data_IF_349400240995
#
_entry.id   IF_349400240995
#
_cell.length_a   1.000
_cell.length_b   1.000
_cell.length_c   1.000
_cell.angle_alpha   90.00
_cell.angle_beta   90.00
_cell.angle_gamma   90.00
#
_symmetry.space_group_name_H-M   'P 1'
#
loop_
_entity.id
_entity.type
_entity.pdbx_description
1 polymer ?
#
# COMPACT_ATOMS: atom_id res chain seq x y z
N UNK A 1 -72.64 28.26 -32.75
CA UNK A 1 -71.78 28.63 -31.15
C UNK A 1 -70.41 28.84 -31.48
N UNK A 2 -70.25 30.38 -31.68
CA UNK A 2 -70.18 31.70 -30.77
C UNK A 2 -68.59 31.56 -29.73
N UNK A 3 -67.78 32.68 -29.99
CA UNK A 3 -66.58 33.09 -29.10
C UNK A 3 -65.43 32.05 -29.48
N UNK A 4 -63.87 32.57 -29.99
CA UNK A 4 -63.66 34.24 -29.54
C UNK A 4 -62.86 34.29 -28.09
N UNK A 5 -61.43 34.36 -28.59
CA UNK A 5 -60.15 34.75 -27.47
C UNK A 5 -59.40 33.66 -26.85
N UNK A 6 -58.57 33.69 -26.38
CA UNK A 6 -57.33 34.78 -26.26
C UNK A 6 -56.10 34.27 -25.92
N UNK A 7 -55.13 34.98 -26.22
CA UNK A 7 -53.93 35.13 -26.65
C UNK A 7 -53.14 35.15 -24.38
N UNK A 8 -52.72 33.85 -24.31
CA UNK A 8 -52.12 34.73 -22.53
C UNK A 8 -50.13 34.10 -22.65
N UNK A 9 -50.10 35.14 -22.75
CA UNK A 9 -48.11 35.21 -22.49
C UNK A 9 -48.14 35.09 -21.08
N UNK A 10 -47.28 34.13 -20.69
CA UNK A 10 -46.71 33.85 -19.73
C UNK A 10 -44.99 33.71 -19.60
N UNK A 11 -44.81 35.12 -18.94
CA UNK A 11 -43.32 35.53 -18.51
C UNK A 11 -43.01 35.25 -17.00
N UNK A 12 -41.95 34.40 -16.97
CA UNK A 12 -41.25 34.47 -15.46
C UNK A 12 -41.25 33.36 -14.57
N UNK A 13 -40.78 32.89 -13.99
CA UNK A 13 -38.97 33.39 -13.60
C UNK A 13 -38.12 32.46 -13.28
N UNK A 14 -36.77 32.64 -13.69
CA UNK A 14 -35.80 31.26 -13.37
C UNK A 14 -35.53 31.98 -11.70
N UNK A 15 -35.68 30.63 -10.52
CA UNK A 15 -34.94 31.14 -9.89
C UNK A 15 -33.23 30.22 -9.78
N UNK A 16 -32.82 31.58 -9.52
CA UNK A 16 -30.97 30.97 -9.00
C UNK A 16 -31.58 30.79 -7.89
N UNK A 17 -30.95 29.63 -7.06
CA UNK A 17 -31.30 30.03 -5.37
C UNK A 17 -29.72 29.88 -5.11
N UNK A 18 -28.98 30.90 -4.74
CA UNK A 18 -27.88 31.05 -4.13
C UNK A 18 -28.05 31.10 -2.58
N UNK A 19 -27.73 29.64 -1.87
CA UNK A 19 -28.39 30.28 -0.80
C UNK A 19 -26.92 29.89 0.16
N UNK A 20 -26.63 31.03 0.70
CA UNK A 20 -25.70 31.70 1.51
C UNK A 20 -25.05 30.70 2.71
N UNK A 21 -23.97 31.32 3.35
CA UNK A 21 -23.01 31.06 4.14
C UNK A 21 -24.10 31.05 6.00
N UNK A 22 -23.88 29.93 6.31
CA UNK A 22 -24.12 29.75 8.33
C UNK A 22 -22.74 29.29 8.71
N UNK A 23 -21.81 30.35 8.73
CA UNK A 23 -20.85 29.82 10.25
C UNK A 23 -21.36 29.64 11.59
N UNK A 24 -21.11 28.28 11.85
CA UNK A 24 -21.41 28.11 12.86
C UNK A 24 -19.86 27.17 13.50
N UNK A 25 -18.99 27.93 14.23
CA UNK A 25 -17.60 28.03 14.74
C UNK A 25 -17.71 26.58 15.67
N UNK A 26 -17.21 25.43 15.22
CA UNK A 26 -16.56 23.77 15.94
C UNK A 26 -15.32 24.65 15.65
N UNK A 27 -14.15 24.37 16.46
CA UNK A 27 -12.46 24.31 16.00
C UNK A 27 -11.86 22.70 15.07
N UNK A 28 -12.50 23.26 14.14
CA UNK A 28 -11.66 22.55 12.78
C UNK A 28 -10.11 22.81 13.25
N UNK A 29 -9.12 22.14 13.08
CA UNK A 29 -7.69 22.85 12.36
C UNK A 29 -8.14 22.41 10.93
N UNK A 30 -8.39 22.89 10.12
CA UNK A 30 -8.10 23.70 9.23
C UNK A 30 -6.87 24.06 8.62
N UNK A 31 -5.71 22.73 8.23
CA UNK A 31 -4.53 23.42 7.87
C UNK A 31 -3.84 21.68 6.91
N UNK A 32 -5.26 20.87 6.25
CA UNK A 32 -4.54 19.77 5.55
C UNK A 32 -6.03 19.53 4.54
N UNK A 33 -5.88 20.15 3.51
CA UNK A 33 -6.13 19.40 2.30
C UNK A 33 -5.86 20.00 0.75
N UNK A 34 -5.16 19.91 0.17
CA UNK A 34 -5.17 19.46 -1.15
C UNK A 34 -3.72 18.89 -1.62
N UNK A 35 -4.12 17.19 -1.57
CA UNK A 35 -2.68 16.83 -2.25
C UNK A 35 -2.83 16.36 -3.79
N UNK A 36 -1.87 17.15 -4.39
CA UNK A 36 -1.62 17.27 -5.32
C UNK A 36 -0.92 15.72 -6.00
N UNK A 37 -1.58 15.18 -6.95
CA UNK A 37 -1.71 13.81 -7.86
C UNK A 37 0.28 13.75 -7.81
N UNK A 38 0.57 12.31 -7.60
CA UNK A 38 2.17 12.68 -7.39
C UNK A 38 2.65 12.63 -8.84
N UNK A 39 3.76 13.56 -9.07
CA UNK A 39 4.65 13.26 -10.22
C UNK A 39 4.76 12.18 -11.13
N UNK A 40 4.10 12.43 -12.84
CA UNK A 40 4.25 11.33 -13.61
C UNK A 40 5.92 10.53 -13.47
N UNK A 41 7.02 11.99 -13.32
CA UNK A 41 7.93 11.17 -13.20
C UNK A 41 8.49 10.10 -12.41
N UNK A 42 8.23 10.46 -11.04
CA UNK A 42 8.18 10.07 -9.74
C UNK A 42 7.84 8.35 -9.57
N UNK A 43 6.24 8.88 -9.98
CA UNK A 43 5.38 7.55 -10.75
C UNK A 43 6.21 6.36 -11.19
N UNK A 44 6.47 6.98 -12.29
CA UNK A 44 7.33 6.07 -13.21
C UNK A 44 8.83 5.44 -12.93
N UNK A 45 9.35 6.25 -11.93
CA UNK A 45 10.67 5.65 -11.37
C UNK A 45 10.07 4.35 -10.15
N UNK A 46 8.78 4.40 -9.72
CA UNK A 46 8.65 3.53 -8.54
C UNK A 46 7.84 2.27 -9.60
N UNK A 47 7.32 2.82 -10.56
CA UNK A 47 6.67 2.13 -11.68
C UNK A 47 7.94 0.72 -12.17
N UNK A 48 8.67 1.37 -12.55
CA UNK A 48 10.34 0.34 -12.76
C UNK A 48 10.70 -0.16 -11.77
N UNK A 49 10.90 0.17 -10.54
CA UNK A 49 11.37 -0.63 -9.09
C UNK A 49 10.09 -1.94 -9.51
N UNK A 50 8.47 -1.68 -9.08
CA UNK A 50 7.82 -2.48 -8.63
C UNK A 50 8.16 -3.83 -10.03
N UNK A 51 8.39 -3.05 -11.75
CA UNK A 51 8.51 -4.24 -12.53
C UNK A 51 9.22 -5.43 -12.14
N UNK A 52 10.44 -4.64 -12.11
CA UNK A 52 11.68 -5.72 -11.97
C UNK A 52 11.60 -6.83 -10.87
N UNK A 53 10.80 -6.66 -9.98
CA UNK A 53 9.88 -7.66 -9.34
C UNK A 53 8.62 -8.17 -8.99
N UNK A 54 8.33 -7.98 -10.64
CA UNK A 54 6.99 -8.41 -11.06
C UNK A 54 7.18 -9.88 -11.65
N UNK A 55 6.82 -10.94 -11.31
CA UNK A 55 6.97 -12.37 -11.64
C UNK A 55 5.80 -12.58 -12.85
N UNK A 56 5.92 -12.74 -13.74
CA UNK A 56 4.97 -13.45 -14.55
C UNK A 56 5.13 -14.45 -15.38
N UNK A 57 4.31 -15.39 -15.67
CA UNK A 57 3.90 -17.02 -15.70
C UNK A 57 3.20 -16.83 -16.52
N UNK A 58 3.18 -18.05 -17.65
CA UNK A 58 2.25 -18.47 -18.38
C UNK A 58 1.99 -19.77 -17.64
N UNK A 59 0.85 -20.54 -16.97
CA UNK A 59 0.31 -21.79 -17.01
C UNK A 59 -0.69 -22.69 -17.52
N UNK A 60 -0.58 -23.62 -18.12
CA UNK A 60 -1.69 -24.35 -18.39
C UNK A 60 -2.63 -24.99 -17.27
N UNK A 61 -3.86 -24.00 -17.37
CA UNK A 61 -4.93 -24.36 -16.40
C UNK A 61 -5.94 -25.50 -16.81
N UNK A 62 -6.59 -26.58 -16.49
CA UNK A 62 -7.81 -27.03 -16.78
C UNK A 62 -8.79 -27.05 -15.67
N UNK A 63 -10.07 -27.29 -15.87
CA UNK A 63 -11.29 -27.26 -14.88
C UNK A 63 -11.20 -29.15 -14.37
N UNK A 64 -10.83 -29.49 -15.09
CA UNK A 64 -10.48 -31.18 -14.41
C UNK A 64 -9.82 -31.46 -13.11
N UNK A 65 -8.02 -30.58 -13.73
CA UNK A 65 -7.15 -30.52 -12.68
C UNK A 65 -6.44 -29.67 -12.29
N UNK A 66 -6.84 -28.22 -11.62
CA UNK A 66 -6.30 -27.33 -11.36
C UNK A 66 -5.03 -26.87 -12.53
N UNK A 67 -4.38 -26.15 -11.18
CA UNK A 67 -2.67 -26.14 -12.32
C UNK A 67 -2.31 -25.11 -11.19
N UNK A 68 -0.92 -25.34 -10.97
CA UNK A 68 0.04 -24.96 -9.97
C UNK A 68 0.77 -24.17 -10.33
N UNK A 69 1.64 -22.92 -9.63
CA UNK A 69 2.92 -22.31 -9.94
C UNK A 69 3.78 -21.73 -8.63
N UNK A 70 5.00 -21.84 -9.13
CA UNK A 70 5.76 -21.75 -8.30
C UNK A 70 6.69 -20.06 -8.55
N UNK A 71 6.78 -19.78 -7.53
CA UNK A 71 7.57 -18.41 -7.65
C UNK A 71 9.22 -18.70 -7.15
N UNK A 72 9.72 -17.57 -7.71
CA UNK A 72 11.58 -17.79 -7.35
C UNK A 72 11.52 -17.68 -5.57
N UNK A 73 10.82 -17.26 -5.13
CA UNK A 73 10.91 -17.23 -3.29
C UNK A 73 10.42 -18.47 -2.73
N UNK A 74 10.18 -19.31 -3.52
CA UNK A 74 9.32 -20.82 -3.52
C UNK A 74 8.17 -20.53 -2.91
N UNK A 75 7.50 -19.70 -3.07
CA UNK A 75 6.01 -19.47 -2.75
C UNK A 75 4.98 -20.15 -4.10
N UNK A 76 4.14 -21.27 -3.23
CA UNK A 76 3.30 -22.03 -4.18
C UNK A 76 1.59 -21.58 -4.13
N UNK A 77 1.36 -21.02 -5.21
CA UNK A 77 0.11 -20.69 -6.07
C UNK A 77 -0.60 -22.39 -6.23
N UNK A 78 -1.29 -22.55 -5.60
CA UNK A 78 -2.51 -23.73 -5.76
C UNK A 78 -3.70 -23.30 -6.22
N UNK A 79 -3.81 -23.67 -7.64
CA UNK A 79 -5.52 -23.74 -7.81
C UNK A 79 -6.15 -24.81 -8.40
N UNK A 80 -7.14 -25.04 -7.87
CA UNK A 80 -7.76 -26.32 -7.45
C UNK A 80 -8.47 -26.45 -9.08
N UNK A 81 -9.20 -27.91 -9.09
CA UNK A 81 -9.92 -28.25 -10.27
C UNK A 81 -11.48 -27.47 -10.08
N UNK A 82 -11.64 -26.88 -10.95
CA UNK A 82 -12.73 -26.36 -11.25
C UNK A 82 -12.72 -25.00 -10.67
N UNK A 83 -12.29 -24.29 -10.03
CA UNK A 83 -11.60 -23.11 -8.61
C UNK A 83 -11.98 -22.05 -9.59
N UNK A 84 -11.30 -21.87 -10.68
CA UNK A 84 -11.84 -20.38 -11.49
C UNK A 84 -12.58 -20.91 -12.54
N UNK A 85 -13.36 -19.67 -13.78
CA UNK A 85 -14.10 -19.01 -14.28
C UNK A 85 -13.46 -18.15 -15.42
N UNK A 86 -14.05 -18.50 -16.46
CA UNK A 86 -13.52 -17.04 -17.29
C UNK A 86 -14.61 -16.15 -16.92
N UNK A 87 -14.70 -14.95 -17.13
CA UNK A 87 -15.43 -13.47 -16.65
C UNK A 87 -16.86 -14.17 -17.50
N UNK A 88 -16.93 -14.52 -18.21
CA UNK A 88 -18.31 -15.33 -19.14
C UNK A 88 -19.48 -16.23 -18.25
N UNK A 89 -18.44 -16.65 -17.52
CA UNK A 89 -18.60 -17.72 -16.42
C UNK A 89 -18.58 -19.10 -16.83
N UNK A 90 -17.64 -19.48 -18.32
CA UNK A 90 -17.27 -20.57 -18.84
C UNK A 90 -16.08 -21.15 -18.13
N UNK A 91 -16.04 -22.49 -18.82
CA UNK A 91 -14.94 -23.37 -17.61
C UNK A 91 -13.73 -23.21 -18.85
N UNK A 92 -12.33 -22.68 -17.77
CA UNK A 92 -11.12 -22.48 -18.31
C UNK A 92 -10.02 -23.86 -18.62
N UNK A 93 -10.30 -24.25 -20.31
CA UNK A 93 -9.12 -25.34 -20.37
C UNK A 93 -8.14 -24.87 -21.06
N UNK A 94 -7.26 -23.72 -20.30
CA UNK A 94 -5.81 -23.45 -21.48
C UNK A 94 -5.24 -22.40 -20.39
N UNK A 95 -4.48 -21.56 -21.58
CA UNK A 95 -2.87 -21.11 -20.95
C UNK A 95 -4.28 -19.83 -19.82
N UNK A 96 -3.35 -19.62 -18.81
CA UNK A 96 -3.99 -18.62 -17.59
C UNK A 96 -2.52 -17.62 -17.35
N UNK A 97 -2.58 -16.68 -17.43
CA UNK A 97 -1.53 -15.45 -17.14
C UNK A 97 -1.58 -15.31 -15.30
N UNK A 98 -0.49 -15.35 -14.99
CA UNK A 98 -0.54 -15.26 -13.41
C UNK A 98 0.57 -13.87 -12.82
N UNK A 99 0.15 -12.75 -12.49
CA UNK A 99 1.04 -11.99 -11.78
C UNK A 99 1.34 -11.64 -10.23
N UNK A 100 2.67 -12.27 -10.49
CA UNK A 100 2.91 -12.36 -8.97
C UNK A 100 4.09 -11.21 -7.82
N UNK A 101 3.71 -10.65 -7.20
CA UNK A 101 4.80 -9.59 -6.68
C UNK A 101 4.93 -10.10 -5.39
N UNK A 102 6.37 -10.03 -4.46
CA UNK A 102 6.09 -10.03 -3.16
C UNK A 102 7.28 -8.88 -2.80
N UNK A 103 6.88 -8.69 -1.49
CA UNK A 103 7.70 -7.54 -0.41
C UNK A 103 8.09 -8.23 0.74
N UNK A 104 9.10 -7.93 1.11
CA UNK A 104 9.36 -8.88 2.78
C UNK A 104 10.31 -7.78 3.26
N UNK A 105 11.11 -6.76 2.99
CA UNK A 105 11.78 -5.75 3.36
C UNK A 105 11.71 -4.09 3.38
N UNK A 106 12.14 -3.70 3.99
CA UNK A 106 12.09 -1.89 4.22
C UNK A 106 12.85 -1.16 2.85
N UNK A 107 13.66 -1.95 2.29
CA UNK A 107 14.10 -1.37 1.16
C UNK A 107 13.33 -1.51 -0.09
N UNK A 108 13.06 -2.51 -0.20
CA UNK A 108 11.61 -2.93 -1.34
C UNK A 108 10.79 -2.21 -1.00
N UNK A 109 10.12 -1.89 0.19
CA UNK A 109 8.78 -1.34 0.44
C UNK A 109 9.42 0.38 0.02
N UNK A 110 10.58 0.61 0.26
CA UNK A 110 10.45 2.87 0.11
C UNK A 110 10.60 2.62 -1.78
N UNK A 111 11.55 1.92 -2.12
CA UNK A 111 11.42 2.25 -3.86
C UNK A 111 9.96 1.71 -4.57
N UNK A 112 9.48 1.14 -3.67
CA UNK A 112 7.92 0.55 -4.79
C UNK A 112 6.66 1.10 -3.98
N UNK A 113 6.91 2.19 -3.14
CA UNK A 113 6.04 2.99 -2.44
C UNK A 113 5.10 2.04 -1.67
N UNK A 114 5.23 0.68 -1.26
CA UNK A 114 4.39 -0.11 -0.27
C UNK A 114 4.91 -0.38 1.19
N UNK A 115 4.35 0.77 1.74
CA UNK A 115 4.81 0.79 3.44
C UNK A 115 3.97 -0.09 4.21
N UNK A 116 4.31 -0.33 5.24
CA UNK A 116 3.97 -0.96 6.43
C UNK A 116 2.43 -0.55 6.75
N UNK A 117 1.38 0.34 6.99
CA UNK A 117 0.86 1.25 7.38
C UNK A 117 -0.55 0.61 7.23
N UNK A 118 -1.28 0.08 8.30
CA UNK A 118 -2.45 -0.36 8.27
C UNK A 118 -3.55 0.63 8.94
N UNK A 119 -4.60 0.66 8.67
CA UNK A 119 -6.00 1.76 9.27
C UNK A 119 -6.79 1.15 9.71
N UNK A 120 -7.16 0.84 10.62
CA UNK A 120 -8.07 0.49 11.80
C UNK A 120 -8.91 2.03 12.77
N UNK A 121 -10.23 2.03 12.88
CA UNK A 121 -10.76 2.80 13.32
C UNK A 121 -10.42 3.94 12.99
N UNK A 122 -10.32 4.20 12.01
CA UNK A 122 -9.48 6.37 11.34
C UNK A 122 -7.99 6.31 11.82
N UNK A 123 -7.38 5.39 12.47
CA UNK A 123 -6.07 5.29 13.23
C UNK A 123 -5.38 4.17 12.54
N UNK A 124 -3.91 5.20 11.66
CA UNK A 124 -2.62 4.81 10.88
C UNK A 124 -2.05 3.87 11.73
N UNK A 125 -1.35 3.38 11.77
CA UNK A 125 -0.38 2.43 12.62
C UNK A 125 0.20 1.51 12.07
N UNK A 126 1.90 1.12 12.59
CA UNK A 126 2.94 0.53 11.64
C UNK A 126 2.39 -0.66 11.64
N UNK A 127 2.55 -1.81 10.93
CA UNK A 127 2.42 -3.33 10.97
C UNK A 127 3.98 -3.84 10.97
N UNK A 128 4.54 -5.12 11.26
CA UNK A 128 5.01 -5.95 10.93
C UNK A 128 4.82 -7.04 9.81
N UNK A 129 5.56 -6.83 8.83
CA UNK A 129 5.29 -7.80 7.85
C UNK A 129 5.82 -9.31 7.85
N UNK A 130 4.99 -10.31 7.81
CA UNK A 130 5.42 -11.75 7.03
C UNK A 130 5.58 -11.95 6.16
N UNK A 131 4.69 -10.77 5.06
CA UNK A 131 4.73 -10.92 3.49
C UNK A 131 4.03 -10.49 2.92
N UNK A 132 4.00 -8.95 2.25
CA UNK A 132 3.37 -8.35 1.71
C UNK A 132 3.42 -9.01 -0.13
N UNK A 133 2.13 -9.13 -0.47
CA UNK A 133 2.20 -10.02 -2.23
C UNK A 133 1.61 -9.40 -2.87
N UNK A 134 1.22 -9.41 -4.33
CA UNK A 134 0.10 -8.88 -5.47
C UNK A 134 -0.22 -10.30 -5.97
N UNK A 135 -1.38 -10.52 -6.39
CA UNK A 135 -1.37 -11.71 -7.12
C UNK A 135 -2.72 -10.92 -8.35
N UNK A 136 -2.44 -11.14 -9.55
CA UNK A 136 -3.26 -11.33 -10.19
C UNK A 136 -3.46 -12.37 -11.05
N UNK A 137 -4.44 -12.94 -11.83
CA UNK A 137 -4.74 -14.03 -12.50
C UNK A 137 -5.90 -14.12 -13.60
N UNK A 138 -5.09 -13.86 -14.69
CA UNK A 138 -6.08 -13.77 -16.24
C UNK A 138 -6.35 -14.81 -16.90
N UNK A 139 -7.40 -14.65 -18.27
CA UNK A 139 -7.45 -15.79 -19.16
C UNK A 139 -8.10 -15.18 -19.98
N UNK A 140 -7.11 -14.77 -21.25
CA UNK A 140 -7.65 -14.58 -22.89
C UNK A 140 -7.79 -12.99 -22.48
N UNK A 141 -6.85 -12.30 -21.37
CA UNK A 141 -6.20 -10.57 -20.72
C UNK A 141 -7.50 -10.16 -20.15
N UNK A 142 -8.37 -10.91 -19.13
CA UNK A 142 -9.41 -10.77 -18.62
C UNK A 142 -9.47 -11.82 -17.11
N UNK A 143 -9.86 -10.92 -16.31
CA UNK A 143 -9.13 -11.08 -14.98
C UNK A 143 -10.34 -12.64 -14.72
N UNK A 144 -9.86 -13.71 -13.69
CA UNK A 144 -10.91 -14.90 -14.02
C UNK A 144 -11.57 -14.59 -12.46
N UNK A 145 -12.88 -15.35 -12.68
CA UNK A 145 -13.89 -15.56 -11.31
C UNK A 145 -13.52 -16.69 -10.50
N UNK A 146 -12.90 -16.32 -9.44
CA UNK A 146 -12.96 -17.04 -8.27
C UNK A 146 -14.15 -18.16 -8.09
N UNK A 147 -14.32 -19.23 -8.09
CA UNK A 147 -15.66 -20.13 -7.72
C UNK A 147 -15.28 -20.76 -6.55
N UNK A 148 -14.34 -21.56 -6.44
CA UNK A 148 -13.58 -22.09 -5.23
C UNK A 148 -12.71 -21.62 -4.82
N UNK A 149 -11.80 -21.59 -3.52
CA UNK A 149 -11.22 -21.33 -3.03
C UNK A 149 -9.73 -21.44 -3.87
N UNK A 150 -8.62 -20.49 -3.91
CA UNK A 150 -7.78 -20.81 -4.29
C UNK A 150 -6.32 -20.78 -2.91
N UNK A 151 -5.18 -21.08 -3.35
CA UNK A 151 -4.62 -21.33 -1.88
C UNK A 151 -2.93 -20.57 -2.66
N UNK A 152 -2.38 -19.60 -1.85
CA UNK A 152 -0.97 -19.19 -1.69
C UNK A 152 -0.37 -19.56 -0.51
N UNK A 153 0.42 -20.22 -0.75
CA UNK A 153 1.68 -20.96 0.47
C UNK A 153 2.98 -20.25 0.28
N UNK A 154 3.29 -19.24 1.19
CA UNK A 154 4.49 -18.11 1.47
C UNK A 154 5.44 -19.01 2.51
N UNK A 155 6.13 -19.05 2.70
CA UNK A 155 7.42 -19.84 3.88
C UNK A 155 7.21 -18.33 4.39
N UNK A 156 7.38 -19.24 5.69
CA UNK A 156 7.40 -18.02 6.80
C UNK A 156 8.83 -17.68 7.35
N UNK A 157 9.97 -18.21 6.67
CA UNK A 157 11.62 -17.88 6.55
C UNK A 157 11.73 -16.83 5.51
N UNK A 158 10.80 -16.28 4.64
CA UNK A 158 11.09 -14.90 3.64
C UNK A 158 10.88 -13.74 3.87
N UNK A 159 10.37 -13.95 5.70
CA UNK A 159 10.80 -12.72 6.52
C UNK A 159 11.07 -12.94 8.05
N UNK A 160 11.74 -11.56 8.53
CA UNK A 160 12.03 -11.60 9.76
C UNK A 160 11.44 -11.55 11.11
N UNK A 161 10.59 -11.45 10.63
CA UNK A 161 9.21 -11.17 11.49
C UNK A 161 8.53 -12.54 12.59
N UNK A 162 8.22 -12.30 13.69
CA UNK A 162 7.78 -13.43 14.32
C UNK A 162 6.01 -13.89 13.42
N UNK A 163 6.01 -15.07 13.45
CA UNK A 163 4.72 -15.41 12.16
C UNK A 163 3.65 -15.52 12.86
N UNK A 164 3.41 -15.89 14.47
CA UNK A 164 2.43 -16.02 14.97
C UNK A 164 2.08 -14.88 15.50
N UNK A 165 0.55 -15.02 15.22
CA UNK A 165 -0.44 -13.78 15.56
C UNK A 165 -0.62 -12.65 14.15
N UNK A 166 0.18 -13.06 13.17
CA UNK A 166 -0.13 -12.19 11.88
C UNK A 166 -1.56 -12.80 11.42
N UNK A 167 -2.27 -11.45 10.95
CA UNK A 167 -3.21 -11.38 10.15
C UNK A 167 -3.40 -10.94 8.74
N UNK A 168 -4.53 -11.19 8.36
CA UNK A 168 -4.76 -10.52 6.74
C UNK A 168 -5.08 -9.26 6.20
N UNK A 169 -4.80 -8.66 5.72
CA UNK A 169 -4.98 -7.39 4.80
C UNK A 169 -4.97 -7.52 3.61
N UNK A 170 -5.96 -6.14 3.00
CA UNK A 170 -5.95 -5.90 1.59
C UNK A 170 -5.64 -4.61 1.60
N UNK A 171 -4.91 -4.43 0.34
CA UNK A 171 -4.46 -3.06 -0.20
C UNK A 171 -5.12 -1.92 -0.81
N UNK A 172 -5.44 -1.32 -0.08
CA UNK A 172 -6.29 0.02 -0.90
C UNK A 172 -5.29 1.14 -0.88
N UNK A 173 -5.22 1.53 -2.34
CA UNK A 173 -4.34 2.57 -2.84
C UNK A 173 -5.37 3.60 -3.46
N UNK A 174 -4.84 5.07 -2.91
CA UNK A 174 -5.38 6.09 -3.59
C UNK A 174 -4.90 7.04 -5.19
N UNK A 175 -4.94 8.05 -4.84
CA UNK A 175 -4.77 8.81 -5.82
C UNK A 175 -3.34 8.75 -6.10
N UNK A 176 -2.73 9.08 -5.17
CA UNK A 176 -1.14 9.83 -5.00
C UNK A 176 -0.20 8.16 -4.86
N UNK A 177 -0.67 6.87 -5.48
CA UNK A 177 -0.43 6.11 -4.97
C UNK A 177 0.53 5.71 -3.77
N UNK A 178 -0.28 6.04 -2.88
CA UNK A 178 -0.28 5.73 -1.12
C UNK A 178 -1.24 4.36 -0.71
N UNK A 179 -0.36 3.40 -1.01
CA UNK A 179 -0.80 2.16 -0.05
C UNK A 179 -1.35 2.49 1.25
N UNK A 180 -2.68 1.54 2.05
CA UNK A 180 -2.68 1.29 3.20
C UNK A 180 -3.38 0.56 3.55
N UNK A 181 -2.98 -0.72 4.45
CA UNK A 181 -3.69 -1.69 4.69
C UNK A 181 -4.60 -1.68 5.26
N UNK A 182 -6.07 -2.32 4.75
CA UNK A 182 -7.02 -2.49 5.48
C UNK A 182 -7.60 -3.97 5.79
N UNK A 183 -8.08 -4.39 7.19
CA UNK A 183 -8.29 -5.63 7.85
C UNK A 183 -8.82 -5.89 6.75
N UNK A 184 -8.64 -7.35 6.34
CA UNK A 184 -9.38 -8.65 5.60
C UNK A 184 -10.26 -9.15 6.32
N UNK A 185 -11.28 -9.42 5.68
CA UNK A 185 -12.65 -10.19 6.17
C UNK A 185 -12.37 -11.41 6.13
N UNK A 186 -12.59 -12.18 7.07
CA UNK A 186 -12.27 -14.02 7.18
C UNK A 186 -12.81 -14.41 5.76
N UNK A 187 -14.14 -14.19 5.54
CA UNK A 187 -14.83 -14.89 4.30
C UNK A 187 -14.14 -14.39 2.93
N UNK A 188 -12.91 -13.70 3.07
CA UNK A 188 -12.08 -13.49 1.75
C UNK A 188 -10.95 -13.73 1.77
N UNK A 189 -10.28 -13.62 2.91
CA UNK A 189 -8.78 -13.96 2.80
C UNK A 189 -8.99 -14.66 4.35
N UNK A 190 -8.40 -15.79 4.50
CA UNK A 190 -7.85 -16.44 5.72
C UNK A 190 -6.48 -17.77 5.36
N UNK A 191 -5.87 -17.91 6.65
CA UNK A 191 -5.08 -18.69 6.45
C UNK A 191 -6.37 -20.33 6.82
N UNK A 192 -5.60 -21.47 6.08
CA UNK A 192 -6.51 -22.37 5.76
C UNK A 192 -6.48 -23.66 7.35
N UNK A 193 -5.27 -23.62 7.94
CA UNK A 193 -5.77 -23.83 9.24
C UNK A 193 -6.00 -23.62 10.66
N UNK A 194 -5.67 -21.90 10.70
CA UNK A 194 -5.66 -21.50 11.43
C UNK A 194 -6.90 -20.18 11.57
N UNK A 195 -7.36 -19.87 10.57
CA UNK A 195 -8.63 -19.21 10.01
C UNK A 195 -8.44 -17.71 10.10
N UNK A 196 -8.43 -16.81 11.26
CA UNK A 196 -8.37 -15.64 10.44
C UNK A 196 -7.21 -15.05 11.21
N UNK A 197 -6.37 -15.91 12.40
CA UNK A 197 -5.03 -15.20 13.15
C UNK A 197 -4.33 -16.50 12.84
N UNK A 198 -3.12 -16.06 12.53
CA UNK A 198 -1.92 -17.11 11.99
C UNK A 198 -1.45 -18.02 13.23
N UNK A 199 -1.44 -19.03 13.80
CA UNK A 199 -1.15 -19.62 14.68
C UNK A 199 -0.09 -20.56 14.68
N UNK A 200 0.61 -20.77 13.49
CA UNK A 200 1.85 -21.46 12.87
C UNK A 200 3.17 -20.66 13.69
N UNK A 201 4.45 -21.30 13.30
CA UNK A 201 5.44 -21.19 13.26
C UNK A 201 6.62 -20.86 12.34
N UNK A 202 8.30 -20.66 12.85
CA UNK A 202 9.46 -20.50 11.90
C UNK A 202 9.35 -21.48 10.69
N UNK A 203 9.66 -21.71 10.13
CA UNK A 203 10.39 -22.38 9.16
C UNK A 203 8.40 -23.52 8.72
N UNK A 204 7.41 -22.93 8.36
CA UNK A 204 6.15 -23.62 8.19
C UNK A 204 5.71 -22.28 7.08
N UNK A 205 4.29 -22.54 6.68
CA UNK A 205 4.03 -21.64 5.42
C UNK A 205 3.33 -20.63 6.19
N UNK A 206 2.80 -19.45 5.62
CA UNK A 206 1.44 -19.14 5.77
C UNK A 206 0.41 -19.92 4.68
N UNK A 207 0.04 -20.70 4.86
CA UNK A 207 -1.25 -21.62 4.31
C UNK A 207 -2.59 -20.30 3.57
N UNK A 208 -2.21 -19.36 3.08
CA UNK A 208 -2.93 -18.37 2.64
C UNK A 208 -4.66 -18.71 1.86
N UNK A 209 -5.52 -18.53 1.85
CA UNK A 209 -6.68 -19.33 0.76
C UNK A 209 -7.37 -18.05 0.45
N UNK A 210 -7.55 -17.88 -0.59
CA UNK A 210 -8.18 -16.29 -1.37
C UNK A 210 -9.59 -16.77 -2.08
N UNK A 211 -11.01 -16.39 -1.05
CA UNK A 211 -11.89 -16.95 -1.72
C UNK A 211 -12.88 -16.26 -3.02
N UNK A 212 -12.56 -15.08 -2.95
CA UNK A 212 -13.29 -14.88 -4.27
C UNK A 212 -12.23 -13.38 -4.96
N UNK A 213 -12.97 -13.10 -6.46
CA UNK A 213 -11.84 -12.18 -7.41
C UNK A 213 -11.66 -11.34 -6.74
N UNK A 214 -12.66 -10.56 -5.97
CA UNK A 214 -12.34 -8.93 -5.38
C UNK A 214 -10.94 -8.98 -4.50
N UNK A 215 -10.25 -10.15 -4.26
CA UNK A 215 -9.15 -10.26 -3.42
C UNK A 215 -7.61 -10.49 -4.71
N UNK A 216 -8.11 -10.70 -5.33
CA UNK A 216 -7.08 -9.96 -6.51
C UNK A 216 -6.19 -8.60 -6.08
N UNK A 217 -5.29 -8.47 -6.63
CA UNK A 217 -4.93 -7.28 -5.91
C UNK A 217 -3.76 -7.40 -4.73
N UNK A 218 -3.57 -6.30 -4.32
CA UNK A 218 -2.36 -6.47 -2.84
C UNK A 218 -2.87 -7.33 -1.92
N UNK A 219 -2.25 -8.14 -1.10
CA UNK A 219 -2.20 -8.24 0.20
C UNK A 219 -1.04 -8.40 1.13
N UNK A 220 -1.28 -8.56 2.43
CA UNK A 220 -0.59 -8.40 3.08
C UNK A 220 -0.78 -9.61 4.63
N UNK A 221 0.32 -10.31 5.18
CA UNK A 221 0.04 -11.45 6.19
C UNK A 221 0.81 -9.80 7.35
N UNK A 222 0.35 -9.63 8.28
CA UNK A 222 0.72 -8.52 9.26
C UNK A 222 0.28 -8.49 10.45
N UNK A 223 1.00 -8.33 11.34
CA UNK A 223 0.59 -7.71 12.79
C UNK A 223 0.80 -6.77 13.08
N UNK A 224 -0.25 -5.94 13.93
CA UNK A 224 0.12 -4.48 14.39
C UNK A 224 1.36 -4.34 15.45
N UNK A 225 2.02 -3.08 15.16
CA UNK A 225 3.63 -3.28 16.20
C UNK A 225 3.44 -2.27 17.69
N UNK A 226 3.53 -3.13 18.64
CA UNK A 226 3.48 -2.41 19.92
C UNK A 226 4.49 -1.74 20.43
N UNK A 227 4.97 -0.64 20.42
CA UNK A 227 5.76 -0.16 20.78
C UNK A 227 5.59 0.68 22.41
N UNK A 228 6.33 -0.10 23.09
CA UNK A 228 6.56 0.17 24.18
C UNK A 228 6.67 1.98 24.65
N UNK A 229 6.06 2.60 25.59
CA UNK A 229 6.10 3.85 26.29
C UNK A 229 5.42 4.95 25.00
N UNK A 230 6.06 6.44 25.59
CA UNK A 230 5.08 7.50 24.79
C UNK A 230 5.40 7.26 23.10
N UNK A 231 4.72 7.40 22.46
CA UNK A 231 4.68 7.40 20.70
C UNK A 231 4.95 8.95 20.68
N UNK A 232 5.83 9.19 19.50
CA UNK A 232 6.63 10.82 19.51
C UNK A 232 5.81 10.98 18.30
N UNK A 233 4.93 12.34 17.91
CA UNK A 233 4.58 12.90 17.18
C UNK A 233 5.88 13.66 16.29
N UNK A 234 6.39 12.98 14.65
CA UNK A 234 7.39 13.50 13.80
C UNK A 234 6.53 14.37 12.87
N UNK A 235 8.12 15.38 12.87
CA UNK A 235 7.81 15.88 11.47
C UNK A 235 9.22 16.47 10.74
N UNK A 236 8.85 16.00 9.29
CA UNK A 236 9.64 16.33 7.91
C UNK A 236 9.90 17.30 7.36
N UNK A 237 10.81 18.04 7.29
CA UNK A 237 10.59 19.29 6.33
C UNK A 237 11.90 18.67 5.23
N UNK A 238 11.57 18.61 3.84
CA UNK A 238 12.00 17.98 3.18
C UNK A 238 13.14 19.51 2.23
N UNK A 239 13.96 19.08 2.06
CA UNK A 239 14.79 20.32 0.82
C UNK A 239 14.13 21.30 0.18
N UNK A 240 14.39 22.30 0.08
CA UNK A 240 14.11 23.69 -0.86
C UNK A 240 13.46 23.06 -2.19
N UNK A 241 11.90 23.10 -2.92
CA UNK A 241 11.85 22.27 -4.38
C UNK A 241 11.35 20.57 -4.51
N UNK A 242 11.21 20.32 -2.98
CA UNK A 242 10.49 19.42 -2.64
C UNK A 242 9.12 19.26 -1.77
N UNK A 243 8.32 18.47 -2.08
CA UNK A 243 7.03 18.43 -1.82
C UNK A 243 6.33 17.24 -1.86
N UNK A 244 4.98 16.85 -1.64
CA UNK A 244 4.25 15.65 -1.77
C UNK A 244 3.73 15.63 -3.12
N UNK A 245 4.36 15.93 -4.18
CA UNK A 245 4.19 15.67 -5.73
C UNK A 245 4.99 15.13 -6.08
N UNK A 246 6.32 15.63 -5.52
CA UNK A 246 7.66 14.71 -6.35
C UNK A 246 8.48 13.93 -5.09
N UNK A 247 8.44 13.81 -3.85
CA UNK A 247 8.60 13.33 -2.90
C UNK A 247 7.82 12.37 -1.61
N UNK A 248 8.79 11.41 -0.79
CA UNK A 248 7.79 11.23 -0.03
C UNK A 248 9.00 10.34 1.50
N UNK A 249 8.30 10.59 2.30
CA UNK A 249 9.61 10.45 3.53
C UNK A 249 8.66 9.02 4.16
N UNK A 250 9.93 8.48 4.68
CA UNK A 250 9.49 7.06 5.41
C UNK A 250 9.92 7.21 6.98
N UNK A 251 10.23 6.21 7.74
CA UNK A 251 10.34 5.98 8.65
C UNK A 251 10.84 4.49 9.17
N UNK A 252 12.12 4.37 9.26
CA UNK A 252 13.03 3.02 9.73
C UNK A 252 13.23 2.25 10.88
N UNK A 253 13.11 2.14 11.80
CA UNK A 253 13.44 1.41 13.10
C UNK A 253 14.43 0.68 12.75
N UNK A 254 15.69 0.83 13.71
CA UNK A 254 17.12 0.36 13.41
C UNK A 254 16.70 -1.33 14.00
N UNK A 255 17.14 -2.21 13.44
CA UNK A 255 17.14 -3.50 13.51
C UNK A 255 16.56 -4.59 13.04
N UNK A 256 15.17 -3.08 12.34
CA UNK A 256 14.09 -4.10 12.09
C UNK A 256 14.13 -3.82 9.94
N UNK A 257 13.88 -4.87 9.61
CA UNK A 257 13.75 -5.02 8.42
C UNK A 257 12.65 -5.32 7.81
N UNK A 258 11.82 -5.83 8.61
CA UNK A 258 10.16 -6.24 8.22
C UNK A 258 9.32 -5.27 8.31
N UNK A 259 9.52 -3.86 8.47
CA UNK A 259 8.17 -2.72 8.68
C UNK A 259 8.83 -1.40 8.28
N UNK A 260 8.35 -0.50 7.68
CA UNK A 260 8.39 0.41 6.98
C UNK A 260 7.41 1.52 7.19
N UNK A 261 7.53 2.53 7.86
CA UNK A 261 6.57 3.47 8.30
C UNK A 261 6.51 4.63 7.26
N UNK A 262 5.09 5.17 6.92
CA UNK A 262 5.23 6.30 5.54
C UNK A 262 4.95 7.47 6.47
N UNK A 263 5.59 8.99 6.40
CA UNK A 263 4.67 10.35 6.63
C UNK A 263 3.82 10.66 5.46
N UNK A 264 2.26 10.66 5.71
CA UNK A 264 0.86 10.29 5.20
C UNK A 264 0.33 11.48 5.10
N UNK A 265 0.49 12.91 6.03
CA UNK A 265 -0.14 13.66 5.98
C UNK A 265 0.85 14.26 5.75
N UNK A 266 0.52 15.73 4.49
CA UNK A 266 1.52 16.45 3.82
C UNK A 266 0.80 17.89 4.53
N UNK A 267 1.79 19.19 4.89
CA UNK A 267 1.15 19.94 5.29
C UNK A 267 1.93 20.70 4.40
N UNK A 268 0.87 22.18 3.49
CA UNK A 268 1.48 22.65 2.43
C UNK A 268 1.74 23.93 3.34
N UNK A 269 1.26 24.42 4.23
CA UNK A 269 1.48 25.70 4.46
C UNK A 269 2.62 26.36 5.03
N UNK A 270 3.49 24.49 5.93
CA UNK A 270 4.55 24.44 6.19
C UNK A 270 5.62 23.77 5.61
N UNK A 271 5.13 22.81 4.80
CA UNK A 271 6.00 22.46 3.91
C UNK A 271 7.15 21.19 4.32
N UNK A 272 5.61 20.41 5.45
CA UNK A 272 6.16 19.49 5.99
C UNK A 272 5.34 18.07 6.10
N UNK A 273 6.15 17.02 5.95
CA UNK A 273 5.37 15.59 6.16
C UNK A 273 5.18 15.18 7.25
N UNK A 274 4.25 14.85 7.57
CA UNK A 274 3.84 14.19 9.08
C UNK A 274 3.05 12.91 9.16
N UNK A 275 2.54 12.87 10.02
CA UNK A 275 2.40 11.34 10.52
C UNK A 275 0.73 11.90 11.40
N UNK A 276 -0.24 10.59 11.55
CA UNK A 276 -1.57 10.89 12.11
C UNK A 276 -1.66 10.79 12.90
N UNK A 277 -0.75 10.04 14.25
CA UNK A 277 -0.92 9.65 15.34
C UNK A 277 -0.22 8.90 16.21
N UNK A 278 1.43 9.22 15.97
CA UNK A 278 2.57 9.29 16.96
C UNK A 278 2.80 7.14 15.99
N UNK A 279 3.79 7.77 15.69
CA UNK A 279 4.35 6.15 14.77
C UNK A 279 5.39 5.39 15.75
N UNK A 280 6.06 5.69 16.39
CA UNK A 280 7.12 5.21 17.26
C UNK A 280 7.35 5.65 18.60
N UNK A 281 7.71 5.10 19.44
CA UNK A 281 7.93 5.18 20.63
C UNK A 281 9.16 6.19 21.02
N UNK A 282 9.15 7.48 21.72
CA UNK A 282 10.20 8.25 22.47
C UNK A 282 11.90 7.31 22.73
N UNK A 283 13.13 7.91 22.60
CA UNK A 283 14.32 6.56 22.28
C UNK A 283 14.55 5.94 21.96
N UNK A 284 13.83 5.41 20.92
CA UNK A 284 14.21 4.56 19.81
C UNK A 284 14.96 5.26 18.71
N UNK A 285 15.93 4.59 18.74
CA UNK A 285 16.49 5.02 17.05
C UNK A 285 16.07 4.35 15.99
N UNK A 286 15.74 5.56 14.79
CA UNK A 286 15.70 5.46 13.89
C UNK A 286 16.22 6.13 12.37
N UNK A 287 15.86 5.97 11.18
CA UNK A 287 16.35 6.60 10.47
C UNK A 287 14.98 6.84 9.34
N UNK A 288 15.34 8.35 8.89
CA UNK A 288 14.49 9.08 8.04
C UNK A 288 15.09 8.81 6.97
N UNK A 289 14.13 8.41 5.93
CA UNK A 289 14.13 8.31 4.79
C UNK A 289 13.49 9.25 3.70
N UNK A 290 14.09 10.11 3.43
CA UNK A 290 13.35 11.29 2.17
C UNK A 290 13.93 10.38 0.83
N UNK A 291 12.74 10.28 -0.18
CA UNK A 291 12.63 9.72 -1.21
C UNK A 291 12.02 10.72 -2.75
N UNK A 292 12.43 10.31 -3.51
CA UNK A 292 12.23 12.01 -4.55
C UNK A 292 12.75 11.69 -6.13
N UNK A 293 11.82 12.03 -7.11
CA UNK A 293 12.42 11.25 -8.83
C UNK A 293 12.48 12.77 -9.05
N UNK A 294 13.60 13.44 -9.77
CA UNK A 294 13.90 14.45 -10.37
C UNK A 294 15.07 14.01 -11.37
N UNK A 295 14.49 14.52 -12.92
CA UNK A 295 15.35 14.28 -14.15
C UNK A 295 15.64 12.64 -14.58
N UNK A 296 14.71 12.02 -14.22
CA UNK A 296 14.74 10.94 -14.56
C UNK A 296 15.35 9.50 -13.14
N UNK A 297 16.00 10.46 -12.23
CA UNK A 297 16.57 9.66 -11.12
C UNK A 297 16.22 9.56 -10.05
N UNK A 298 16.19 9.32 -9.18
CA UNK A 298 15.93 8.40 -7.53
C UNK A 298 16.87 10.06 -6.92
N UNK A 299 15.96 10.86 -6.48
CA UNK A 299 16.93 11.35 -5.15
C UNK A 299 16.44 11.08 -4.02
N UNK A 300 17.33 10.24 -3.06
CA UNK A 300 17.28 10.43 -1.37
C UNK A 300 18.16 10.70 -0.67
N UNK A 301 17.75 10.85 0.59
CA UNK A 301 18.81 11.30 2.02
C UNK A 301 18.05 10.07 2.73
N UNK A 302 19.36 9.79 4.05
CA UNK A 302 19.24 9.17 4.78
C UNK A 302 19.47 9.70 6.36
N UNK A 303 18.67 9.86 7.47
CA UNK A 303 18.98 10.61 8.20
C UNK A 303 19.24 9.25 9.59
N UNK A 304 20.13 9.70 10.11
CA UNK A 304 19.82 8.36 11.54
C UNK A 304 19.71 9.50 12.78
N UNK A 305 18.80 8.95 13.46
CA UNK A 305 17.18 10.16 14.20
C UNK A 305 17.49 8.96 16.07
N UNK A 306 17.69 9.53 17.10
CA UNK A 306 16.91 9.03 18.53
C UNK A 306 15.88 9.82 18.69
N UNK A 307 14.47 9.37 18.72
CA UNK A 307 13.51 9.84 18.26
C UNK A 307 13.25 10.61 19.46
N UNK A 308 12.95 12.12 19.87
CA UNK A 308 12.63 12.96 20.73
C UNK A 308 10.98 12.79 21.36
N UNK A 309 10.90 13.14 22.41
CA UNK A 309 9.09 14.07 22.42
C UNK A 309 9.22 15.10 21.29
N UNK A 310 8.23 14.67 20.44
CA UNK A 310 7.10 15.64 19.04
C UNK A 310 8.60 16.11 18.74
N UNK A 311 8.97 15.23 17.60
CA UNK A 311 10.28 15.80 17.27
C UNK A 311 9.91 16.23 15.70
N UNK A 312 11.19 17.49 15.56
CA UNK A 312 11.02 17.88 13.91
C UNK A 312 12.38 18.23 13.44
N UNK A 313 12.38 17.41 12.18
CA UNK A 313 13.99 17.10 11.27
C UNK A 313 13.44 17.78 10.29
N UNK A 314 14.79 17.96 9.68
CA UNK A 314 15.05 18.96 8.63
C UNK A 314 15.98 18.34 7.83
N UNK A 315 15.54 17.87 6.25
CA UNK A 315 16.77 17.28 5.10
C UNK A 315 17.40 18.29 4.43
N UNK A 316 18.49 17.94 4.63
CA UNK A 316 19.62 19.43 3.88
C UNK A 316 19.68 18.72 2.57
N UNK A 317 19.73 19.87 2.01
CA UNK A 317 20.37 19.71 0.39
C UNK A 317 21.64 19.08 0.13
N UNK A 318 22.49 19.17 1.05
CA UNK A 318 24.03 18.97 1.08
C UNK A 318 23.97 17.20 1.43
N UNK A 319 23.13 16.67 1.72
CA UNK A 319 23.11 15.43 1.97
C UNK A 319 21.79 14.07 1.12
N UNK A 320 21.65 14.73 0.11
CA UNK A 320 20.89 14.41 -1.28
C UNK A 320 22.31 14.05 -2.14
N UNK A 321 21.58 12.53 -2.58
CA UNK A 321 22.16 11.70 -2.90
C UNK A 321 21.34 11.04 -4.56
N UNK A 322 22.10 11.80 -5.87
CA UNK A 322 21.15 11.00 -6.94
C UNK A 322 21.71 9.65 -7.17
N UNK A 323 20.69 8.65 -7.74
CA UNK A 323 21.58 8.00 -8.48
C UNK A 323 20.04 7.01 -9.61
N UNK A 324 20.80 6.88 -10.99
CA UNK A 324 19.92 6.61 -11.38
C UNK A 324 19.27 4.98 -11.73
N UNK A 325 19.72 4.07 -10.99
CA UNK A 325 19.39 2.79 -10.29
C UNK A 325 18.90 2.91 -8.99
N UNK A 326 17.87 2.23 -8.91
CA UNK A 326 17.04 2.24 -7.13
C UNK A 326 17.83 0.98 -6.61
N UNK A 327 18.60 0.60 -7.18
CA UNK A 327 19.15 -1.13 -6.16
C UNK A 327 20.30 -0.15 -5.42
N UNK A 328 20.66 1.34 -6.00
CA UNK A 328 21.93 1.60 -5.06
C UNK A 328 21.26 2.29 -3.79
N UNK A 329 20.19 2.86 -3.72
CA UNK A 329 18.84 3.28 -2.61
C UNK A 329 18.73 1.86 -1.77
N UNK A 330 18.06 0.91 -2.50
CA UNK A 330 17.92 -0.29 -1.93
C UNK A 330 19.11 -0.91 -0.69
N UNK A 331 20.22 -0.62 -1.75
CA UNK A 331 21.29 -0.62 -0.81
C UNK A 331 21.88 -0.27 0.47
N UNK A 332 21.65 1.35 0.16
CA UNK A 332 21.52 1.91 1.22
C UNK A 332 20.93 1.77 2.44
N UNK A 333 19.89 1.46 1.90
CA UNK A 333 18.72 1.44 3.05
C UNK A 333 18.89 0.29 3.94
N UNK A 334 19.24 -1.11 3.25
CA UNK A 334 19.63 -2.93 3.75
C UNK A 334 21.15 -2.43 4.45
N UNK A 335 21.79 -1.38 4.43
CA UNK A 335 22.94 -1.57 5.32
C UNK A 335 22.84 -0.54 6.03
N UNK A 336 21.59 -0.24 6.66
CA UNK A 336 21.23 0.37 8.04
C UNK A 336 21.31 -1.01 9.17
N UNK A 337 22.00 -0.41 10.10
CA UNK A 337 21.56 -1.05 11.48
C UNK A 337 20.68 -1.86 11.94
#
# INVERSE_FOLDING_TARGET
MKKVFLLFMTASLMFVSCESESTTATSDKEGAKVSSEISDEFRALRERALEDITQRSTVFYSSERGGVFETNSSTQISIPADAIRAHNGERINGNIEIVYIEIFNKSKMAVTNKPTMGLVDGERRLLETGGEFYLDITYEGQQVDIVSPIKVNISTSNSDAEPTGMVLWNGDINNNENLTWIPAFAEDLRFENTGAVYEGGKNEFYDVVLTRSRNFGWCNIDVFVDFEGPLSFITVEPPAGFDDHNSSVYLAVEGQNNMLAQFDIFNASTNTFEEHGGLVSEGLKCHIIFVSGQGGNFIYSIQSVTVGPSASYSISNSSLITTSNYTQLEAAIDALP
#
